data_IF_856224042798
#
_entry.id   IF_856224042798
#
_cell.length_a   1.000
_cell.length_b   1.000
_cell.length_c   1.000
_cell.angle_alpha   90.00
_cell.angle_beta   90.00
_cell.angle_gamma   90.00
#
_symmetry.space_group_name_H-M   'P 1'
#
loop_
_entity.id
_entity.type
_entity.pdbx_description
1 polymer ?
#
# COMPACT_ATOMS: atom_id res chain seq x y z
N UNK A 1 40.11 40.29 -0.54
CA UNK A 1 40.75 38.92 -0.66
C UNK A 1 40.17 38.33 0.84
N UNK A 2 39.12 37.92 0.96
CA UNK A 2 38.44 37.15 1.69
C UNK A 2 39.16 35.34 1.80
N UNK A 3 39.34 35.37 3.01
CA UNK A 3 40.55 34.13 3.27
C UNK A 3 39.22 32.87 2.94
N UNK A 4 39.58 32.00 2.10
CA UNK A 4 38.54 30.68 1.55
C UNK A 4 38.52 29.86 3.50
N UNK A 5 37.47 29.57 3.73
CA UNK A 5 37.33 29.13 5.53
C UNK A 5 36.99 27.86 4.46
N UNK A 6 37.97 27.26 4.57
CA UNK A 6 37.84 25.52 4.83
C UNK A 6 36.68 25.18 5.50
N UNK A 7 35.39 24.57 4.79
CA UNK A 7 33.94 24.33 4.90
C UNK A 7 34.08 22.85 5.48
N UNK A 8 35.43 22.44 5.95
CA UNK A 8 35.84 21.34 6.72
C UNK A 8 34.85 20.60 7.60
N UNK A 9 34.15 21.56 7.87
CA UNK A 9 32.68 20.87 9.38
C UNK A 9 31.46 21.15 8.74
N UNK A 10 30.93 20.72 8.06
CA UNK A 10 29.58 20.38 7.65
C UNK A 10 29.48 19.33 8.63
N UNK A 11 28.45 19.76 10.11
CA UNK A 11 27.80 18.71 10.55
C UNK A 11 27.96 17.41 11.31
N UNK A 12 28.17 17.27 12.51
CA UNK A 12 27.97 15.79 12.69
C UNK A 12 28.77 16.49 14.61
N UNK A 13 27.62 17.03 15.18
CA UNK A 13 27.32 17.48 16.89
C UNK A 13 26.35 16.21 17.54
N UNK A 14 25.95 15.52 16.46
CA UNK A 14 24.53 14.61 16.91
C UNK A 14 24.20 13.70 16.01
N UNK A 15 24.90 12.89 15.14
CA UNK A 15 24.96 11.99 14.06
C UNK A 15 25.97 11.12 14.19
N UNK A 16 25.42 9.79 14.82
CA UNK A 16 26.08 8.79 15.57
C UNK A 16 26.57 8.02 14.55
N UNK A 17 25.79 7.54 13.62
CA UNK A 17 25.69 6.66 12.52
C UNK A 17 25.22 7.00 10.88
N UNK A 18 25.63 6.56 10.09
CA UNK A 18 25.31 6.98 8.72
C UNK A 18 23.67 6.66 8.50
N UNK A 19 23.15 5.63 9.27
CA UNK A 19 21.71 5.24 9.11
C UNK A 19 20.76 6.61 9.50
N UNK A 20 21.24 7.43 10.70
CA UNK A 20 20.67 8.33 10.80
C UNK A 20 20.55 9.63 9.85
N UNK A 21 21.56 9.89 9.10
CA UNK A 21 21.82 10.56 7.79
C UNK A 21 20.79 10.34 6.54
N UNK A 22 20.97 8.99 6.36
CA UNK A 22 20.15 9.43 4.81
C UNK A 22 19.31 7.88 5.22
N UNK A 23 18.05 8.07 4.80
CA UNK A 23 17.07 7.21 5.28
C UNK A 23 16.99 6.00 4.21
N UNK A 24 17.58 5.86 2.84
CA UNK A 24 18.21 4.50 2.36
C UNK A 24 19.41 4.80 1.67
N UNK A 25 19.65 3.79 0.81
CA UNK A 25 21.08 4.00 0.07
C UNK A 25 20.98 4.85 -1.35
N UNK A 26 19.54 4.71 -1.99
CA UNK A 26 18.94 5.92 -3.04
C UNK A 26 19.75 7.38 -2.53
N UNK A 27 18.91 7.87 -1.06
CA UNK A 27 18.95 8.96 -0.23
C UNK A 27 20.11 9.72 -0.27
N UNK A 28 21.30 8.65 0.08
CA UNK A 28 22.77 8.11 0.31
C UNK A 28 23.07 9.11 -0.97
N UNK A 29 23.31 8.28 -2.27
CA UNK A 29 23.55 8.64 -3.29
C UNK A 29 23.14 9.97 -3.83
N UNK A 30 21.98 10.66 -3.88
CA UNK A 30 21.55 11.86 -4.24
C UNK A 30 22.43 12.97 -3.71
N UNK A 31 22.63 12.91 -2.09
CA UNK A 31 23.33 13.75 -1.75
C UNK A 31 24.68 13.71 -2.15
N UNK A 32 25.46 12.80 -1.95
CA UNK A 32 27.04 12.46 -2.55
C UNK A 32 26.84 13.07 -4.15
N UNK A 33 25.96 13.05 -4.93
CA UNK A 33 25.73 13.42 -6.09
C UNK A 33 26.44 15.46 -5.83
N UNK A 34 25.69 15.46 -4.90
CA UNK A 34 25.51 16.62 -4.88
C UNK A 34 26.76 17.53 -3.93
N UNK A 35 27.32 16.77 -3.13
CA UNK A 35 28.07 17.42 -2.78
C UNK A 35 29.54 17.07 -3.47
N UNK A 36 29.73 15.80 -4.43
CA UNK A 36 30.68 15.76 -5.29
C UNK A 36 30.76 16.99 -6.82
N UNK A 37 29.33 17.13 -6.78
CA UNK A 37 29.09 18.43 -7.88
C UNK A 37 29.78 19.97 -7.13
N UNK A 38 30.44 19.76 -6.13
CA UNK A 38 30.11 21.19 -4.91
C UNK A 38 31.91 20.52 -4.76
N UNK A 39 32.58 20.12 -4.88
CA UNK A 39 33.97 19.40 -4.56
C UNK A 39 34.17 19.56 -3.05
N UNK A 40 32.93 19.02 -2.29
CA UNK A 40 32.68 18.88 -0.67
C UNK A 40 32.88 17.11 -0.27
N UNK A 41 34.20 17.12 0.53
CA UNK A 41 33.82 15.48 1.11
C UNK A 41 33.49 15.85 2.39
N UNK A 42 33.81 14.69 3.15
CA UNK A 42 32.93 14.72 4.80
C UNK A 42 33.30 13.32 4.84
N UNK A 43 33.42 13.64 6.19
CA UNK A 43 34.19 12.59 7.47
C UNK A 43 33.37 12.26 9.01
N UNK A 44 33.56 11.14 8.94
CA UNK A 44 32.79 11.05 10.49
C UNK A 44 33.90 10.96 11.60
N UNK A 45 33.14 11.56 12.47
CA UNK A 45 33.99 11.74 13.91
C UNK A 45 34.20 10.63 14.48
N UNK A 46 33.14 9.54 14.76
CA UNK A 46 33.10 8.37 15.81
C UNK A 46 33.22 7.03 14.67
N UNK A 47 32.41 6.87 13.53
CA UNK A 47 33.09 5.96 12.90
C UNK A 47 34.28 6.04 11.24
N UNK A 48 34.66 5.18 10.87
CA UNK A 48 35.68 5.03 9.89
C UNK A 48 35.16 5.27 8.29
N UNK A 49 34.32 6.43 8.44
CA UNK A 49 33.90 6.79 7.23
C UNK A 49 34.48 8.24 6.53
N UNK A 50 35.20 8.28 5.54
CA UNK A 50 36.01 9.16 5.41
C UNK A 50 35.96 9.08 3.13
N UNK A 51 34.95 10.22 3.42
CA UNK A 51 34.76 10.35 1.18
C UNK A 51 35.88 11.39 0.38
N UNK A 52 36.60 11.48 1.44
CA UNK A 52 38.36 12.17 0.83
C UNK A 52 38.98 11.35 0.23
N UNK A 53 39.38 9.85 0.50
CA UNK A 53 40.24 9.08 0.38
C UNK A 53 39.38 8.27 -0.46
N UNK A 54 40.09 7.53 -2.06
CA UNK A 54 39.46 6.13 -2.45
C UNK A 54 38.99 5.19 -1.83
N UNK A 55 39.83 4.89 -0.83
CA UNK A 55 39.65 3.25 0.23
C UNK A 55 38.45 4.02 1.54
N UNK A 56 37.80 5.13 1.90
CA UNK A 56 36.89 5.60 2.59
C UNK A 56 35.66 5.37 1.49
N UNK A 57 35.72 6.10 0.11
CA UNK A 57 34.62 5.78 -0.84
C UNK A 57 34.43 4.53 -0.88
N UNK A 58 35.64 3.81 -0.76
CA UNK A 58 34.90 2.15 -1.51
C UNK A 58 34.56 1.61 0.03
N UNK A 59 35.26 1.64 1.33
CA UNK A 59 34.28 1.32 2.56
C UNK A 59 33.32 1.70 2.82
N UNK A 60 32.57 3.18 2.50
CA UNK A 60 31.51 3.66 2.64
C UNK A 60 30.27 2.39 1.33
N UNK A 61 31.19 2.25 0.66
CA UNK A 61 30.02 1.77 -0.54
C UNK A 61 29.80 -0.21 -0.47
N UNK A 62 30.90 -0.26 0.27
CA UNK A 62 30.52 -1.71 0.99
C UNK A 62 29.79 -1.78 2.06
N UNK A 63 29.71 -1.06 2.82
CA UNK A 63 28.66 -1.14 3.92
C UNK A 63 27.39 -0.87 3.58
N UNK A 64 27.06 0.50 2.52
CA UNK A 64 25.44 0.58 2.02
C UNK A 64 25.19 -0.94 1.64
N UNK A 65 26.20 -1.95 0.57
CA UNK A 65 25.73 -2.55 -0.24
C UNK A 65 25.33 -4.12 0.65
N UNK A 66 26.41 -4.02 2.08
CA UNK A 66 25.72 -5.27 3.15
C UNK A 66 24.75 -4.45 4.04
N UNK A 67 23.55 -3.21 4.16
CA UNK A 67 22.60 -2.80 4.81
C UNK A 67 21.64 -3.06 3.94
N UNK A 68 21.83 -3.28 2.57
CA UNK A 68 21.09 -3.64 1.64
C UNK A 68 20.51 -4.77 1.19
N UNK A 69 21.80 -5.77 1.74
CA UNK A 69 21.15 -7.05 1.67
C UNK A 69 20.67 -7.27 2.55
N UNK A 70 21.24 -7.19 4.29
CA UNK A 70 20.46 -7.37 5.08
C UNK A 70 18.91 -7.20 5.10
N UNK A 71 18.95 -6.02 4.69
CA UNK A 71 17.54 -4.95 4.48
C UNK A 71 16.75 -6.32 3.35
N UNK A 72 17.48 -7.05 2.27
CA UNK A 72 16.61 -7.32 1.26
C UNK A 72 16.40 -9.06 1.84
N UNK A 73 17.34 -9.84 2.52
CA UNK A 73 17.44 -10.69 3.01
C UNK A 73 16.21 -10.66 4.30
N UNK A 74 15.94 -9.57 5.02
CA UNK A 74 15.07 -9.39 6.28
C UNK A 74 13.44 -9.99 5.39
N UNK A 75 13.78 -8.57 4.31
CA UNK A 75 12.07 -8.66 3.25
C UNK A 75 11.76 -10.19 2.50
N UNK A 76 12.68 -10.92 2.31
CA UNK A 76 12.68 -12.48 1.88
C UNK A 76 12.25 -13.12 2.66
N UNK A 77 13.02 -13.08 4.38
CA UNK A 77 12.18 -13.67 5.40
C UNK A 77 10.83 -13.38 5.48
N UNK A 78 10.51 -12.20 5.89
CA UNK A 78 8.82 -12.02 6.33
C UNK A 78 8.27 -12.58 4.65
N UNK A 79 8.45 -12.19 3.64
CA UNK A 79 7.86 -12.97 2.57
C UNK A 79 7.24 -14.39 2.48
N UNK A 80 8.54 -15.45 2.93
CA UNK A 80 8.81 -16.77 3.51
C UNK A 80 7.23 -16.78 4.86
N UNK A 81 7.34 -16.45 5.63
CA UNK A 81 6.50 -16.05 6.69
C UNK A 81 5.08 -16.13 5.69
N UNK A 82 5.33 -14.58 5.22
CA UNK A 82 3.46 -14.86 5.14
C UNK A 82 3.05 -15.36 3.84
N UNK A 83 3.80 -16.22 2.91
CA UNK A 83 3.68 -17.21 2.74
C UNK A 83 3.22 -18.66 3.42
N UNK A 84 4.17 -18.82 4.08
CA UNK A 84 3.58 -19.94 5.16
C UNK A 84 2.22 -19.65 6.05
N UNK A 85 1.78 -18.40 6.47
CA UNK A 85 0.82 -18.19 6.99
C UNK A 85 -0.10 -17.92 5.96
N UNK A 86 -0.45 -17.48 5.18
CA UNK A 86 -1.06 -17.71 4.06
C UNK A 86 -1.52 -19.24 3.58
N UNK A 87 -0.81 -19.90 3.34
CA UNK A 87 -1.00 -21.36 3.33
C UNK A 87 -1.79 -21.57 4.34
N UNK A 88 -1.90 -21.69 5.58
CA UNK A 88 -2.36 -21.74 7.02
C UNK A 88 -3.74 -21.17 7.02
N UNK A 89 -4.06 -20.21 5.98
CA UNK A 89 -5.08 -19.08 5.98
C UNK A 89 -5.11 -18.58 7.31
N UNK A 90 -3.75 -17.99 7.26
CA UNK A 90 -3.82 -17.40 8.77
C UNK A 90 -3.24 -15.84 8.26
N UNK A 91 -4.13 -14.62 9.02
CA UNK A 91 -3.46 -13.16 8.88
C UNK A 91 -2.50 -12.88 8.80
N UNK A 92 -2.02 -12.15 7.89
CA UNK A 92 -0.81 -11.41 7.80
C UNK A 92 -0.24 -9.98 7.94
N UNK A 93 -1.37 -9.46 8.74
CA UNK A 93 -1.89 -8.06 8.81
C UNK A 93 -2.69 -7.64 9.85
N UNK A 94 -2.48 -6.95 10.90
CA UNK A 94 -3.41 -6.56 11.52
C UNK A 94 -4.77 -5.27 11.08
N UNK A 95 -4.35 -4.89 10.45
CA UNK A 95 -5.59 -4.28 9.81
C UNK A 95 -6.89 -5.47 8.81
N UNK A 96 -8.14 -5.22 9.97
CA UNK A 96 -9.10 -6.15 9.36
C UNK A 96 -10.10 -5.33 8.68
N UNK A 97 -10.39 -5.82 7.55
CA UNK A 97 -12.00 -5.87 6.65
C UNK A 97 -12.58 -5.30 7.74
N UNK A 98 -13.84 -4.22 7.60
CA UNK A 98 -15.27 -4.40 8.52
C UNK A 98 -15.92 -4.92 8.14
N UNK A 99 -16.75 -5.61 9.18
CA UNK A 99 -17.40 -7.17 9.34
C UNK A 99 -16.33 -8.61 9.48
N UNK A 100 -15.47 -8.43 9.50
CA UNK A 100 -14.24 -9.45 10.33
C UNK A 100 -13.55 -8.85 11.57
N UNK A 101 -13.23 -10.11 12.09
CA UNK A 101 -12.54 -9.68 13.34
C UNK A 101 -11.34 -11.32 13.11
N UNK A 102 -10.40 -10.93 13.36
CA UNK A 102 -9.48 -12.13 13.89
C UNK A 102 -9.56 -13.17 15.25
N UNK A 103 -9.64 -13.89 14.85
CA UNK A 103 -9.96 -15.25 16.15
C UNK A 103 -8.88 -16.19 15.62
N UNK A 104 -8.49 -16.23 16.79
CA UNK A 104 -7.38 -17.56 16.58
C UNK A 104 -6.54 -17.70 15.05
N UNK A 105 -6.23 -16.54 14.80
CA UNK A 105 -5.12 -15.75 13.64
C UNK A 105 -5.73 -16.54 12.68
N UNK A 106 -7.08 -16.35 12.68
CA UNK A 106 -8.23 -16.32 11.45
C UNK A 106 -9.12 -15.30 11.19
N UNK A 107 -9.54 -14.96 9.87
CA UNK A 107 -10.28 -13.68 9.81
C UNK A 107 -11.85 -15.13 9.52
N UNK A 108 -12.43 -14.10 11.07
CA UNK A 108 -14.18 -14.67 10.99
C UNK A 108 -15.16 -13.33 11.23
N UNK A 109 -16.22 -13.67 10.49
CA UNK A 109 -17.21 -13.01 10.60
C UNK A 109 -17.64 -12.03 12.14
N UNK A 110 -17.36 -10.81 12.05
CA UNK A 110 -17.18 -10.03 13.77
C UNK A 110 -18.57 -9.96 14.02
N UNK A 111 -18.76 -8.84 14.31
CA UNK A 111 -19.68 -8.24 15.17
C UNK A 111 -21.11 -8.01 13.93
N UNK A 112 -22.38 -8.72 14.70
CA UNK A 112 -23.48 -8.88 13.66
C UNK A 112 -23.35 -7.78 12.98
N UNK A 113 -23.94 -6.47 13.74
CA UNK A 113 -24.09 -5.37 13.12
C UNK A 113 -23.63 -4.78 11.97
N UNK A 114 -21.73 -4.61 12.19
CA UNK A 114 -21.32 -4.85 11.05
C UNK A 114 -21.14 -5.55 9.90
N UNK A 115 -21.10 -6.83 9.95
CA UNK A 115 -21.85 -8.19 8.73
C UNK A 115 -23.03 -7.68 8.09
N UNK A 116 -24.38 -7.09 9.06
CA UNK A 116 -25.43 -6.72 8.24
C UNK A 116 -25.16 -5.74 7.71
N UNK A 117 -24.50 -4.79 8.18
CA UNK A 117 -23.96 -3.59 7.05
C UNK A 117 -23.62 -3.94 5.46
N UNK A 118 -22.28 -4.97 5.67
CA UNK A 118 -21.60 -5.14 4.85
C UNK A 118 -23.18 -5.58 3.61
N UNK A 119 -23.82 -6.48 4.24
CA UNK A 119 -24.72 -7.08 3.75
C UNK A 119 -25.82 -6.25 3.23
N UNK A 120 -26.47 -5.49 3.79
CA UNK A 120 -26.70 -3.72 3.05
C UNK A 120 -26.01 -2.82 2.18
N UNK A 121 -25.09 -3.00 2.44
CA UNK A 121 -24.36 -2.33 1.29
C UNK A 121 -24.54 -3.34 -0.17
N UNK A 122 -23.78 -4.24 -0.09
CA UNK A 122 -24.31 -4.94 -1.53
C UNK A 122 -25.82 -5.02 -1.90
N UNK A 123 -26.84 -4.82 -0.80
CA UNK A 123 -27.72 -5.43 -1.36
C UNK A 123 -28.53 -3.67 -2.26
N UNK A 124 -28.25 -2.57 -1.59
CA UNK A 124 -28.29 -1.32 -1.86
C UNK A 124 -27.48 -0.99 -3.19
N UNK A 125 -26.34 -1.56 -2.74
CA UNK A 125 -25.91 -0.94 -4.18
C UNK A 125 -26.16 -1.85 -5.52
N UNK A 126 -26.54 -2.86 -5.37
CA UNK A 126 -27.83 -3.66 -6.70
C UNK A 126 -29.00 -3.05 -7.30
N UNK A 127 -29.49 -2.34 -5.92
CA UNK A 127 -30.55 -1.80 -6.42
C UNK A 127 -30.72 -0.75 -6.89
N UNK A 128 -29.34 0.32 -6.48
CA UNK A 128 -28.89 1.88 -7.12
C UNK A 128 -28.05 2.08 -8.17
N UNK A 129 -27.34 0.93 -8.34
CA UNK A 129 -26.07 0.77 -8.76
C UNK A 129 -24.86 1.83 -8.95
N UNK A 130 -25.31 2.72 -7.65
CA UNK A 130 -24.25 3.70 -6.94
C UNK A 130 -23.65 3.90 -5.64
N UNK A 131 -22.27 3.24 -6.04
CA UNK A 131 -21.39 3.54 -4.57
C UNK A 131 -21.80 4.67 -3.62
N UNK A 132 -21.99 6.12 -4.56
CA UNK A 132 -22.48 7.24 -4.17
C UNK A 132 -23.70 7.14 -2.86
N UNK A 133 -24.78 6.62 -3.84
CA UNK A 133 -26.15 6.65 -2.98
C UNK A 133 -25.59 5.93 -1.85
N UNK A 134 -25.40 4.47 -2.29
CA UNK A 134 -25.13 3.47 -0.99
C UNK A 134 -24.02 4.33 0.04
N UNK A 135 -23.64 4.95 -0.40
CA UNK A 135 -22.64 5.48 1.19
C UNK A 135 -23.80 6.86 1.80
N UNK A 136 -24.44 7.50 0.93
CA UNK A 136 -25.42 8.26 1.81
C UNK A 136 -26.69 7.32 2.57
N UNK A 137 -26.49 5.81 1.62
CA UNK A 137 -27.96 5.08 2.41
C UNK A 137 -27.08 4.44 3.83
N UNK A 138 -25.67 4.08 3.78
CA UNK A 138 -25.06 3.80 5.07
C UNK A 138 -24.69 5.11 6.09
N UNK A 139 -24.89 5.98 5.94
CA UNK A 139 -24.77 7.50 6.54
C UNK A 139 -26.19 7.58 7.56
N UNK A 140 -27.44 7.27 6.97
CA UNK A 140 -28.51 7.39 7.54
C UNK A 140 -29.02 6.21 8.15
N UNK A 141 -28.27 5.60 7.92
CA UNK A 141 -29.01 4.09 8.48
C UNK A 141 -27.93 3.02 9.64
N UNK A 142 -26.65 3.48 9.32
CA UNK A 142 -25.94 2.59 9.97
C UNK A 142 -24.78 4.13 10.55
N UNK A 143 -24.46 3.89 11.98
CA UNK A 143 -24.01 4.96 12.71
C UNK A 143 -22.19 4.96 12.37
N UNK A 144 -22.32 5.36 10.93
CA UNK A 144 -21.07 4.90 10.17
C UNK A 144 -21.21 5.93 8.71
N UNK A 145 -20.22 6.90 8.73
CA UNK A 145 -20.07 7.68 7.66
C UNK A 145 -18.95 7.60 6.61
N UNK A 146 -19.06 6.77 5.90
CA UNK A 146 -17.79 6.52 5.07
C UNK A 146 -18.10 7.70 3.66
N UNK A 147 -16.24 7.68 3.37
CA UNK A 147 -16.09 8.30 1.70
C UNK A 147 -17.16 7.22 0.72
N UNK A 148 -17.49 7.81 -0.66
CA UNK A 148 -17.92 7.05 -1.56
C UNK A 148 -16.84 5.94 -1.76
N UNK A 149 -15.39 6.13 -1.85
CA UNK A 149 -14.31 5.50 -2.17
C UNK A 149 -14.51 4.38 -1.35
N UNK A 150 -14.45 4.19 -0.31
CA UNK A 150 -14.52 3.20 0.85
C UNK A 150 -15.56 2.60 0.40
N UNK A 151 -16.79 2.83 0.07
CA UNK A 151 -17.56 1.70 -0.17
C UNK A 151 -17.43 1.51 -1.54
N UNK A 152 -16.91 1.71 -2.67
CA UNK A 152 -16.46 1.16 -3.23
C UNK A 152 -15.06 0.26 -3.30
N UNK A 153 -14.23 0.65 -2.49
CA UNK A 153 -13.37 -0.49 -2.13
C UNK A 153 -14.15 -2.02 -1.48
N UNK A 154 -14.90 -1.78 -0.76
CA UNK A 154 -15.64 -2.38 0.16
C UNK A 154 -16.46 -3.69 -1.31
N UNK A 155 -17.30 -3.00 -1.97
CA UNK A 155 -17.60 -3.62 -2.98
C UNK A 155 -16.88 -4.39 -4.10
N UNK A 156 -15.29 -3.81 -4.12
CA UNK A 156 -14.32 -4.66 -4.81
C UNK A 156 -13.67 -5.75 -3.93
N UNK A 157 -13.84 -5.66 -2.72
CA UNK A 157 -12.66 -6.62 -2.12
C UNK A 157 -13.06 -8.32 -2.07
N UNK A 158 -12.20 -8.93 -2.21
CA UNK A 158 -12.81 -9.89 -2.98
C UNK A 158 -13.17 -10.82 -1.45
N UNK A 159 -12.25 -10.94 -0.53
CA UNK A 159 -12.60 -10.76 1.16
C UNK A 159 -13.59 -11.35 1.27
N UNK A 160 -14.65 -10.78 1.24
CA UNK A 160 -15.90 -10.63 1.12
C UNK A 160 -16.90 -12.00 0.74
N UNK A 161 -16.00 -12.43 -0.01
CA UNK A 161 -16.63 -13.93 -0.70
C UNK A 161 -15.97 -14.61 -0.37
N UNK A 162 -14.34 -14.86 0.82
CA UNK A 162 -14.19 -15.78 1.43
C UNK A 162 -12.48 -15.66 0.57
N UNK A 163 -12.72 -14.64 -0.29
CA UNK A 163 -11.22 -15.12 -1.22
C UNK A 163 -9.99 -13.93 -0.59
N UNK A 164 -8.84 -14.38 -0.73
CA UNK A 164 -7.69 -13.33 -0.46
C UNK A 164 -6.57 -14.19 -0.81
N UNK A 165 -5.56 -13.05 -1.57
CA UNK A 165 -4.02 -13.33 -2.24
C UNK A 165 -4.27 -14.41 -2.96
N UNK A 166 -5.37 -14.47 -4.25
CA UNK A 166 -5.38 -16.09 -5.10
C UNK A 166 -5.92 -17.13 -4.23
N UNK A 167 -6.08 -17.05 -2.81
CA UNK A 167 -6.60 -18.24 -1.87
C UNK A 167 -8.03 -18.04 -1.64
N UNK A 168 -8.84 -19.24 -2.52
CA UNK A 168 -9.93 -19.46 -1.99
C UNK A 168 -10.11 -19.94 -0.81
N UNK A 169 -11.65 -19.63 -0.37
CA UNK A 169 -11.78 -20.07 0.86
C UNK A 169 -11.13 -20.00 2.31
N UNK A 170 -10.57 -18.64 1.58
CA UNK A 170 -9.39 -18.44 2.84
C UNK A 170 -10.60 -17.83 4.20
N UNK A 171 -11.24 -17.17 4.32
CA UNK A 171 -12.22 -17.20 4.90
C UNK A 171 -13.82 -17.55 5.03
N UNK A 172 -14.73 -17.49 6.10
CA UNK A 172 -16.08 -17.64 5.71
C UNK A 172 -16.32 -16.65 4.82
N UNK A 173 -17.18 -16.32 3.70
CA UNK A 173 -18.01 -15.77 3.50
C UNK A 173 -19.01 -14.58 4.07
N UNK A 174 -19.38 -13.73 4.19
CA UNK A 174 -20.22 -12.49 4.58
C UNK A 174 -21.44 -12.25 2.99
N UNK A 175 -20.48 -12.41 1.93
CA UNK A 175 -21.45 -12.30 0.54
C UNK A 175 -21.57 -13.57 -0.06
N UNK A 176 -22.59 -13.80 -0.92
CA UNK A 176 -22.31 -14.79 -1.75
C UNK A 176 -21.65 -14.56 -2.93
N UNK A 177 -20.76 -15.67 -3.53
CA UNK A 177 -20.19 -14.84 -4.34
C UNK A 177 -20.91 -14.37 -6.25
N UNK A 178 -22.57 -15.00 -6.24
CA UNK A 178 -23.62 -14.66 -7.00
C UNK A 178 -23.76 -13.02 -6.97
N UNK A 179 -24.11 -12.65 -5.92
CA UNK A 179 -24.14 -10.94 -5.17
C UNK A 179 -22.70 -10.20 -5.40
N UNK A 180 -21.55 -10.59 -5.25
CA UNK A 180 -20.74 -10.23 -5.55
C UNK A 180 -19.96 -9.70 -7.13
N UNK A 181 -20.29 -11.42 -7.66
CA UNK A 181 -20.28 -10.94 -8.72
C UNK A 181 -20.95 -9.97 -10.09
N UNK A 182 -22.71 -10.14 -9.17
CA UNK A 182 -23.82 -8.76 -10.30
C UNK A 182 -22.76 -7.54 -9.74
N UNK A 183 -22.56 -7.45 -8.47
CA UNK A 183 -21.47 -5.87 -8.57
C UNK A 183 -20.94 -5.58 -8.92
N UNK A 184 -19.71 -6.48 -10.02
CA UNK A 184 -18.73 -6.23 -10.57
C UNK A 184 -19.39 -6.08 -11.80
N UNK A 185 -20.23 -7.02 -12.33
CA UNK A 185 -21.08 -6.46 -13.63
C UNK A 185 -21.38 -5.07 -14.04
N UNK A 186 -21.83 -4.64 -12.67
CA UNK A 186 -22.48 -3.56 -12.86
C UNK A 186 -21.23 -1.91 -13.00
N UNK A 187 -20.41 -2.52 -12.27
CA UNK A 187 -19.08 -1.90 -12.12
C UNK A 187 -18.34 -1.76 -13.55
N UNK A 188 -18.27 -3.07 -14.20
CA UNK A 188 -18.50 -3.36 -16.03
C UNK A 188 -18.85 -2.51 -16.99
N UNK A 189 -19.93 -2.73 -16.67
CA UNK A 189 -21.50 -1.91 -17.60
C UNK A 189 -21.67 -0.29 -17.60
N UNK A 190 -21.16 -0.09 -16.09
CA UNK A 190 -21.25 1.77 -16.17
C UNK A 190 -19.91 2.17 -16.74
N UNK A 191 -18.34 1.61 -16.88
CA UNK A 191 -17.23 1.81 -17.17
C UNK A 191 -17.36 1.89 -18.67
N UNK A 192 -18.37 1.04 -19.66
CA UNK A 192 -18.37 0.97 -21.41
C UNK A 192 -19.21 2.35 -21.48
N UNK A 193 -20.19 2.39 -20.92
CA UNK A 193 -20.98 3.55 -20.87
C UNK A 193 -20.32 4.94 -20.80
N UNK A 194 -19.49 5.32 -20.36
CA UNK A 194 -18.57 5.67 -20.14
C UNK A 194 -17.74 6.79 -21.23
N UNK A 195 -17.86 5.76 -22.11
CA UNK A 195 -16.69 5.67 -23.51
C UNK A 195 -17.68 6.20 -24.57
N UNK A 196 -18.84 7.06 -24.05
CA UNK A 196 -19.08 7.12 -25.39
C UNK A 196 -19.30 9.26 -25.02
N UNK A 197 -18.03 9.36 -25.60
CA UNK A 197 -17.84 10.98 -25.72
C UNK A 197 -18.76 12.03 -26.44
N UNK A 198 -19.46 12.45 -25.45
CA UNK A 198 -20.10 14.07 -26.23
C UNK A 198 -21.05 13.87 -27.12
N UNK A 199 -22.50 13.68 -27.28
CA UNK A 199 -23.72 14.20 -27.94
C UNK A 199 -23.61 14.11 -28.99
N UNK A 200 -23.44 12.96 -29.41
CA UNK A 200 -24.02 12.46 -31.27
C UNK A 200 -24.92 11.39 -31.00
N UNK A 201 -25.96 11.24 -31.43
CA UNK A 201 -26.24 10.15 -31.85
C UNK A 201 -26.13 9.59 -33.44
N UNK A 202 -25.40 8.48 -32.93
CA UNK A 202 -25.34 7.26 -34.42
C UNK A 202 -26.22 6.75 -34.43
N UNK A 203 -26.99 6.69 -35.25
CA UNK A 203 -28.57 5.46 -35.58
C UNK A 203 -27.86 4.46 -36.11
N UNK A 204 -26.57 4.15 -36.08
CA UNK A 204 -26.11 2.94 -36.91
C UNK A 204 -24.88 1.46 -36.42
N UNK A 205 -24.51 1.75 -34.23
CA UNK A 205 -24.32 1.19 -33.43
C UNK A 205 -24.92 -0.40 -33.57
N UNK A 206 -25.69 -0.80 -34.26
CA UNK A 206 -25.81 -2.07 -34.71
C UNK A 206 -26.08 -3.01 -35.68
N UNK A 207 -25.71 -2.10 -36.86
CA UNK A 207 -25.87 -3.44 -38.34
C UNK A 207 -24.45 -3.77 -38.55
N UNK A 208 -23.57 -4.54 -37.97
CA UNK A 208 -22.78 -5.49 -39.04
C UNK A 208 -22.09 -6.37 -38.40
#
# INVERSE_FOLDING_TARGET
HLPILSLSLIFARGLIKLDRWFRSVKDYYKVQEILEAHHVDWKTVYENYDTSTASGRLHINIMLSVAQDEADRTSERIKFVFADKLRRKEVIAGTVPRGYKIENKHLVPGDPHDVEMIQAIFSHFLLSGSHYTTANYVRENWNWNPDPSAIKKILQNTVYIGNYHNIENYCKSIIDKKIFDQAQDMFANKRTIKSAPTNRVYIFSRLL
#
